data_IF_597689760291
#
_entry.id   IF_597689760291
#
_cell.length_a   1.000
_cell.length_b   1.000
_cell.length_c   1.000
_cell.angle_alpha   90.00
_cell.angle_beta   90.00
_cell.angle_gamma   90.00
#
_symmetry.space_group_name_H-M   'P 1'
#
loop_
_entity.id
_entity.type
_entity.pdbx_description
1 polymer ?
#
# COMPACT_ATOMS: atom_id res chain seq x y z
N UNK A 1 -19.29 -43.93 -30.83
CA UNK A 1 -18.68 -43.62 -32.15
C UNK A 1 -17.36 -43.28 -31.62
N UNK A 2 -16.28 -44.22 -31.26
CA UNK A 2 -14.73 -44.16 -30.97
C UNK A 2 -13.76 -43.77 -32.29
N UNK A 3 -13.09 -42.52 -32.27
CA UNK A 3 -11.94 -42.33 -33.13
C UNK A 3 -10.57 -42.22 -32.05
N UNK A 4 -9.81 -43.33 -32.41
CA UNK A 4 -8.21 -43.35 -31.66
C UNK A 4 -7.68 -42.80 -32.89
N UNK A 5 -6.65 -42.19 -32.36
CA UNK A 5 -5.72 -41.44 -32.97
C UNK A 5 -4.57 -42.24 -32.46
N UNK A 6 -3.39 -42.75 -33.22
CA UNK A 6 -1.97 -43.24 -33.11
C UNK A 6 -1.02 -42.41 -32.84
N UNK A 7 -0.37 -42.97 -32.06
CA UNK A 7 1.37 -42.22 -31.75
C UNK A 7 1.72 -41.80 -32.80
N UNK A 8 3.07 -41.00 -33.14
CA UNK A 8 4.26 -41.05 -34.14
C UNK A 8 5.36 -41.15 -32.68
N UNK A 9 6.29 -42.03 -33.04
CA UNK A 9 7.54 -42.44 -32.66
C UNK A 9 8.39 -41.25 -32.99
N UNK A 10 9.81 -40.62 -31.87
CA UNK A 10 10.71 -40.01 -32.40
C UNK A 10 11.81 -40.98 -32.43
N UNK A 11 12.46 -40.60 -33.42
CA UNK A 11 14.01 -41.32 -33.31
C UNK A 11 14.87 -41.11 -32.94
N UNK A 12 15.96 -41.98 -32.65
CA UNK A 12 17.06 -41.77 -31.64
C UNK A 12 18.38 -41.09 -32.24
N UNK A 13 18.90 -40.47 -30.93
CA UNK A 13 20.02 -39.66 -31.50
C UNK A 13 21.69 -40.70 -32.05
N UNK A 14 21.76 -40.16 -33.07
CA UNK A 14 23.19 -40.17 -34.06
C UNK A 14 24.61 -40.32 -33.01
N UNK A 15 25.28 -41.41 -33.21
CA UNK A 15 26.50 -41.30 -32.26
C UNK A 15 27.30 -39.95 -32.82
N UNK A 16 28.00 -39.34 -32.60
CA UNK A 16 29.53 -38.05 -32.59
C UNK A 16 30.45 -38.35 -31.86
N UNK A 17 31.28 -39.02 -33.18
CA UNK A 17 32.86 -39.47 -32.50
C UNK A 17 33.72 -38.13 -32.01
N UNK A 18 34.57 -38.72 -30.36
CA UNK A 18 35.60 -38.25 -30.21
C UNK A 18 36.57 -37.55 -31.28
N UNK A 19 36.65 -36.03 -30.49
CA UNK A 19 37.86 -35.40 -30.94
C UNK A 19 38.57 -34.84 -29.49
N UNK A 20 39.57 -35.06 -29.74
CA UNK A 20 40.69 -35.10 -28.93
C UNK A 20 41.23 -33.92 -29.26
N UNK A 21 41.10 -32.90 -28.32
CA UNK A 21 42.01 -31.35 -28.49
C UNK A 21 41.96 -30.94 -26.99
N UNK A 22 43.12 -30.65 -26.71
CA UNK A 22 44.12 -29.72 -26.15
C UNK A 22 43.36 -29.01 -24.99
N UNK A 23 43.60 -29.79 -23.56
CA UNK A 23 43.92 -29.18 -22.29
C UNK A 23 44.64 -27.98 -22.27
N UNK A 24 43.94 -26.93 -22.05
CA UNK A 24 44.71 -25.61 -21.40
C UNK A 24 43.91 -24.37 -20.99
N UNK A 25 43.92 -24.27 -19.98
CA UNK A 25 43.14 -22.99 -19.75
C UNK A 25 42.08 -22.52 -19.45
N UNK A 26 41.36 -23.41 -18.63
CA UNK A 26 40.08 -22.94 -17.59
C UNK A 26 40.75 -21.86 -16.65
N UNK A 27 39.92 -20.57 -16.96
CA UNK A 27 40.13 -19.53 -15.44
C UNK A 27 39.42 -20.34 -14.12
N UNK A 28 40.21 -20.24 -13.37
CA UNK A 28 40.30 -20.74 -11.54
C UNK A 28 38.34 -19.94 -11.33
N UNK A 29 37.71 -20.79 -11.54
CA UNK A 29 36.12 -19.94 -10.73
C UNK A 29 36.77 -19.65 -8.73
N UNK A 30 36.81 -18.52 -8.93
CA UNK A 30 36.71 -17.81 -7.31
C UNK A 30 36.17 -18.66 -6.53
N UNK A 31 36.64 -19.59 -5.42
CA UNK A 31 35.72 -20.11 -4.07
C UNK A 31 34.98 -19.48 -3.44
N UNK A 32 33.55 -19.90 -4.13
CA UNK A 32 32.13 -19.45 -3.78
C UNK A 32 32.07 -19.84 -1.96
N UNK A 33 33.16 -21.01 -1.40
CA UNK A 33 32.64 -21.18 -0.14
C UNK A 33 33.42 -20.72 0.81
N UNK A 34 33.24 -19.53 1.09
CA UNK A 34 33.68 -18.81 2.60
C UNK A 34 32.94 -19.29 3.70
N UNK A 35 33.00 -19.91 4.87
CA UNK A 35 32.52 -19.74 6.02
C UNK A 35 31.60 -18.81 6.43
N UNK A 36 32.19 -17.56 6.47
CA UNK A 36 32.24 -16.32 6.02
C UNK A 36 30.55 -15.86 5.49
N UNK A 37 30.72 -15.95 4.61
CA UNK A 37 29.06 -15.73 4.00
C UNK A 37 28.21 -16.15 4.78
N UNK A 38 28.30 -17.68 5.63
CA UNK A 38 27.24 -18.40 6.52
C UNK A 38 27.36 -17.33 6.87
N UNK A 39 27.72 -17.50 8.19
CA UNK A 39 28.04 -17.03 9.64
C UNK A 39 27.40 -15.34 9.17
N UNK A 40 27.73 -14.58 8.61
CA UNK A 40 27.06 -13.35 7.74
C UNK A 40 25.66 -13.23 8.04
N UNK A 41 24.98 -14.43 7.12
CA UNK A 41 23.82 -15.05 6.34
C UNK A 41 22.95 -15.24 7.58
N UNK A 42 23.36 -15.91 8.74
CA UNK A 42 23.13 -16.75 10.11
C UNK A 42 22.98 -15.40 10.74
N UNK A 43 23.42 -14.45 10.69
CA UNK A 43 23.68 -13.25 11.93
C UNK A 43 22.59 -12.51 11.31
N UNK A 44 22.45 -12.28 9.99
CA UNK A 44 21.51 -11.54 9.48
C UNK A 44 20.10 -11.76 9.48
N UNK A 45 19.86 -13.72 9.86
CA UNK A 45 18.54 -14.82 9.98
C UNK A 45 18.24 -14.02 11.48
N UNK A 46 19.16 -14.30 12.50
CA UNK A 46 19.07 -14.14 13.87
C UNK A 46 18.74 -12.58 14.02
N UNK A 47 18.91 -11.49 13.74
CA UNK A 47 18.94 -10.40 13.84
C UNK A 47 17.12 -9.91 13.98
N UNK A 48 16.50 -9.44 15.23
CA UNK A 48 15.00 -9.42 15.75
C UNK A 48 14.70 -8.52 14.60
N UNK A 49 13.79 -8.61 13.56
CA UNK A 49 13.63 -7.54 12.48
C UNK A 49 12.87 -6.70 13.61
N UNK A 50 13.47 -5.33 13.30
CA UNK A 50 13.08 -4.22 14.02
C UNK A 50 11.76 -4.27 13.28
N UNK A 51 10.66 -4.22 14.43
CA UNK A 51 8.93 -3.87 14.30
C UNK A 51 9.15 -2.49 13.27
N UNK A 52 8.63 -3.13 11.86
CA UNK A 52 8.46 -1.62 11.26
C UNK A 52 7.20 -0.29 11.87
N UNK A 53 7.70 0.43 11.71
CA UNK A 53 6.54 1.74 11.99
C UNK A 53 5.50 1.78 11.27
N UNK A 54 4.10 1.84 11.60
CA UNK A 54 2.94 1.77 10.98
C UNK A 54 3.19 3.48 9.86
N UNK A 55 2.49 2.64 8.82
CA UNK A 55 2.62 3.52 7.51
C UNK A 55 4.26 3.76 7.25
N UNK A 56 4.92 3.04 7.42
CA UNK A 56 6.25 3.09 6.57
C UNK A 56 6.33 2.79 5.40
N UNK A 57 5.75 1.83 4.79
CA UNK A 57 5.93 1.34 3.43
C UNK A 57 5.07 2.38 2.89
N UNK A 58 3.76 2.55 2.97
CA UNK A 58 2.94 3.72 2.64
C UNK A 58 3.98 5.12 2.55
N UNK A 59 4.33 5.56 3.50
CA UNK A 59 5.10 6.82 3.02
C UNK A 59 6.68 7.05 2.35
N UNK A 60 7.18 5.71 2.45
CA UNK A 60 7.96 5.27 1.54
C UNK A 60 7.65 5.34 -0.22
N UNK A 61 6.40 4.40 0.16
CA UNK A 61 6.31 4.73 -1.58
C UNK A 61 5.53 5.72 -2.28
N UNK A 62 4.96 6.84 -1.17
CA UNK A 62 4.48 8.17 -1.70
C UNK A 62 6.14 9.03 -2.19
N UNK A 63 6.84 8.81 -1.08
CA UNK A 63 8.21 9.46 -1.47
C UNK A 63 8.66 9.12 -2.97
N UNK A 64 8.87 7.78 -3.21
CA UNK A 64 9.32 7.42 -4.43
C UNK A 64 8.33 7.55 -5.43
N UNK A 65 7.34 7.58 -5.13
CA UNK A 65 6.14 8.24 -6.47
C UNK A 65 6.14 9.86 -6.79
N UNK A 66 6.55 10.39 -5.64
CA UNK A 66 6.80 12.24 -5.79
C UNK A 66 7.81 12.33 -6.52
N UNK A 67 8.84 11.31 -5.96
CA UNK A 67 10.35 11.90 -6.75
C UNK A 67 10.09 11.70 -8.33
N UNK A 68 9.63 10.01 -8.44
CA UNK A 68 9.65 9.75 -9.93
C UNK A 68 9.09 10.93 -10.53
N UNK A 69 7.79 11.30 -10.00
CA UNK A 69 7.03 12.65 -10.31
C UNK A 69 7.32 13.72 -10.67
N UNK A 70 8.31 13.94 -10.00
CA UNK A 70 9.30 15.23 -10.15
C UNK A 70 10.30 14.94 -11.45
N UNK A 71 10.65 14.28 -11.26
CA UNK A 71 11.81 13.75 -12.24
C UNK A 71 11.08 14.00 -13.58
N UNK A 72 9.67 13.02 -13.96
CA UNK A 72 9.43 12.57 -15.22
C UNK A 72 8.66 14.34 -15.73
N UNK A 73 8.30 15.21 -14.83
CA UNK A 73 7.80 16.42 -15.13
C UNK A 73 9.47 17.50 -15.65
N UNK A 74 10.03 17.27 -14.49
CA UNK A 74 11.39 17.98 -14.69
C UNK A 74 11.09 19.34 -16.22
N UNK A 75 11.18 18.42 -17.28
CA UNK A 75 11.22 19.49 -18.72
C UNK A 75 10.20 20.41 -18.70
N UNK A 76 8.62 20.14 -17.88
CA UNK A 76 7.66 20.53 -18.37
C UNK A 76 7.75 21.99 -17.27
N UNK A 77 8.42 21.66 -15.63
CA UNK A 77 8.80 22.74 -15.42
C UNK A 77 9.54 23.83 -15.66
N UNK A 78 10.21 23.56 -16.36
CA UNK A 78 11.47 23.79 -17.18
C UNK A 78 10.92 24.54 -18.08
N UNK A 79 10.44 24.22 -18.77
CA UNK A 79 9.60 25.23 -20.01
C UNK A 79 8.40 25.91 -19.57
N UNK A 80 7.65 25.57 -18.18
CA UNK A 80 6.79 27.14 -17.43
C UNK A 80 7.56 28.05 -16.74
N UNK A 81 8.84 27.87 -16.46
CA UNK A 81 10.01 28.51 -15.69
C UNK A 81 10.68 29.64 -16.91
N UNK A 82 10.56 29.42 -17.81
CA UNK A 82 11.68 29.80 -19.10
C UNK A 82 10.25 30.47 -20.04
N UNK A 83 8.68 30.54 -19.65
CA UNK A 83 7.51 30.84 -20.07
C UNK A 83 7.66 32.13 -19.26
N UNK A 84 7.61 31.91 -17.90
CA UNK A 84 7.41 33.26 -17.29
C UNK A 84 8.49 34.28 -17.03
N UNK A 85 9.62 33.76 -17.07
CA UNK A 85 10.76 34.47 -16.64
C UNK A 85 11.22 35.57 -17.54
N UNK A 86 10.64 35.78 -18.52
CA UNK A 86 10.85 37.03 -19.37
C UNK A 86 9.80 37.84 -18.73
N UNK A 87 8.42 37.56 -18.28
CA UNK A 87 7.87 38.47 -17.74
C UNK A 87 8.13 39.21 -16.57
N UNK A 88 8.67 38.03 -15.75
CA UNK A 88 9.10 38.27 -14.05
C UNK A 88 10.27 39.59 -14.63
N UNK A 89 11.28 38.99 -15.51
CA UNK A 89 12.28 39.55 -15.70
C UNK A 89 11.91 41.52 -16.16
N UNK A 90 10.58 41.25 -17.16
CA UNK A 90 10.57 42.90 -17.63
C UNK A 90 9.48 43.89 -16.78
N UNK A 91 8.88 43.16 -16.00
CA UNK A 91 8.35 43.76 -14.83
C UNK A 91 9.24 44.16 -14.17
N UNK A 92 10.26 43.74 -13.38
CA UNK A 92 10.93 44.16 -12.16
C UNK A 92 12.01 45.32 -13.28
N UNK A 93 12.42 45.17 -14.02
CA UNK A 93 13.10 45.93 -14.81
C UNK A 93 12.48 47.59 -15.42
N UNK A 94 10.82 47.23 -15.61
CA UNK A 94 9.78 48.26 -15.58
C UNK A 94 9.99 48.94 -14.40
N UNK A 95 9.88 48.22 -13.43
CA UNK A 95 9.77 48.85 -12.20
C UNK A 95 11.33 49.50 -11.59
N UNK A 96 12.10 48.64 -11.83
CA UNK A 96 13.29 49.93 -11.64
C UNK A 96 13.73 51.19 -12.39
N UNK A 97 12.20 51.20 -13.09
CA UNK A 97 12.88 52.71 -14.28
C UNK A 97 11.40 53.56 -13.27
N UNK A 98 9.73 52.96 -13.42
CA UNK A 98 9.03 53.62 -12.46
C UNK A 98 8.56 53.11 -11.35
N UNK A 99 8.66 53.87 -10.65
CA UNK A 99 8.60 53.40 -8.84
C UNK A 99 7.44 53.26 -8.61
N UNK A 100 6.28 53.58 -9.89
CA UNK A 100 4.88 53.41 -9.26
C UNK A 100 4.94 52.09 -9.42
N UNK A 101 5.30 51.21 -10.24
CA UNK A 101 5.18 49.64 -10.84
C UNK A 101 5.88 48.95 -9.54
N UNK A 102 6.66 49.21 -8.73
CA UNK A 102 7.35 48.07 -7.53
C UNK A 102 6.18 47.35 -7.33
N UNK A 103 5.14 48.05 -6.66
CA UNK A 103 4.22 47.12 -6.33
C UNK A 103 3.36 45.84 -7.02
N UNK A 104 3.44 46.39 -8.52
CA UNK A 104 2.58 45.27 -8.92
C UNK A 104 3.58 44.43 -9.41
N UNK A 105 5.10 44.71 -9.70
CA UNK A 105 6.22 43.93 -9.55
C UNK A 105 6.31 42.98 -8.79
N UNK A 106 6.42 43.44 -7.60
CA UNK A 106 5.86 42.71 -6.26
C UNK A 106 5.36 41.26 -6.78
N UNK A 107 4.03 41.74 -6.84
CA UNK A 107 2.84 41.04 -6.64
C UNK A 107 2.95 40.12 -7.99
N UNK A 108 3.47 40.37 -9.14
CA UNK A 108 2.93 39.34 -10.04
C UNK A 108 4.27 38.76 -9.60
N UNK A 109 5.54 38.98 -9.52
CA UNK A 109 6.60 38.25 -9.05
C UNK A 109 6.19 37.04 -8.21
N UNK A 110 5.94 37.51 -6.88
CA UNK A 110 5.01 36.78 -6.01
C UNK A 110 3.99 36.17 -6.38
N UNK A 111 3.02 36.11 -7.12
CA UNK A 111 1.79 35.12 -8.27
C UNK A 111 2.58 34.28 -8.46
N UNK A 112 3.50 34.69 -9.61
CA UNK A 112 4.58 33.48 -10.51
C UNK A 112 5.21 32.63 -9.35
N UNK A 113 5.76 32.94 -8.36
CA UNK A 113 6.31 32.39 -8.00
C UNK A 113 5.34 30.90 -7.14
N UNK A 114 4.24 31.69 -6.40
CA UNK A 114 3.88 30.95 -5.79
C UNK A 114 2.59 29.85 -6.74
N UNK A 115 2.48 30.00 -7.70
CA UNK A 115 2.03 29.23 -8.93
C UNK A 115 3.28 28.22 -9.26
N UNK A 116 4.12 28.25 -9.18
CA UNK A 116 5.22 27.27 -9.84
C UNK A 116 5.48 26.63 -8.54
N UNK A 117 5.20 27.15 -6.80
CA UNK A 117 5.52 26.34 -5.81
C UNK A 117 4.49 25.45 -5.70
N UNK A 118 3.28 25.83 -5.70
CA UNK A 118 1.63 24.97 -6.05
C UNK A 118 2.02 23.79 -6.81
N UNK A 119 2.20 24.09 -8.08
CA UNK A 119 2.13 23.55 -9.01
C UNK A 119 2.98 22.07 -8.62
N UNK A 120 4.42 22.69 -8.13
CA UNK A 120 5.32 21.66 -8.18
C UNK A 120 5.18 20.72 -6.90
N UNK A 121 4.36 21.03 -6.06
CA UNK A 121 4.24 20.64 -4.26
C UNK A 121 2.77 20.09 -4.39
N UNK A 122 1.75 19.86 -5.80
CA UNK A 122 0.56 19.58 -6.28
C UNK A 122 0.63 18.00 -6.76
N UNK A 123 1.34 16.66 -6.22
CA UNK A 123 1.02 16.03 -6.88
C UNK A 123 -0.31 15.11 -7.52
N UNK A 124 -0.49 14.36 -8.19
CA UNK A 124 -1.96 14.06 -8.69
C UNK A 124 -2.26 13.31 -7.52
N UNK A 125 -3.51 13.05 -7.79
CA UNK A 125 -4.42 12.51 -6.67
C UNK A 125 -3.80 11.47 -6.30
N UNK A 126 -3.74 10.50 -7.49
CA UNK A 126 -3.38 8.86 -7.13
C UNK A 126 -2.03 8.78 -6.19
N UNK A 127 -1.17 9.47 -5.89
CA UNK A 127 0.27 9.75 -5.79
C UNK A 127 -0.20 9.92 -4.01
N UNK A 128 -1.41 11.24 -4.01
CA UNK A 128 -1.90 11.77 -2.60
C UNK A 128 -2.33 10.52 -1.65
N UNK A 129 -2.95 9.87 -2.70
CA UNK A 129 -3.84 8.56 -2.40
C UNK A 129 -2.70 7.62 -1.08
N UNK A 130 -1.37 7.36 -1.15
CA UNK A 130 -0.68 6.88 -0.66
C UNK A 130 -0.26 7.45 0.90
N UNK A 131 -0.62 9.19 0.73
CA UNK A 131 -0.02 9.60 1.38
C UNK A 131 -1.55 9.83 2.73
N UNK A 132 -2.47 9.56 2.58
CA UNK A 132 -3.86 9.43 3.23
C UNK A 132 -3.75 8.14 3.67
N UNK A 133 -3.29 6.82 2.90
CA UNK A 133 -2.90 5.57 3.72
C UNK A 133 -1.81 5.88 4.28
N UNK A 134 -0.79 6.24 4.72
CA UNK A 134 0.28 6.60 5.30
C UNK A 134 -0.29 6.72 6.69
N UNK A 135 -1.19 7.83 6.71
CA UNK A 135 -1.57 8.59 7.95
C UNK A 135 -2.50 8.11 8.49
N UNK A 136 -3.57 6.83 7.57
CA UNK A 136 -4.74 6.22 8.41
C UNK A 136 -3.45 5.14 9.21
N UNK A 137 -2.96 4.65 8.80
CA UNK A 137 -1.91 3.23 8.92
C UNK A 137 -1.54 4.00 10.59
N UNK A 138 -0.79 5.41 10.40
CA UNK A 138 0.07 6.05 11.28
C UNK A 138 -1.37 6.11 12.96
N UNK A 139 -2.46 6.17 12.37
CA UNK A 139 -3.43 6.70 13.12
C UNK A 139 -3.58 5.28 13.17
N UNK A 140 -4.04 4.17 12.78
CA UNK A 140 -4.40 3.16 13.88
C UNK A 140 -3.29 2.52 14.66
N UNK A 141 -1.86 2.89 14.44
CA UNK A 141 -0.58 2.14 15.19
C UNK A 141 -0.67 2.78 16.50
N UNK A 142 -1.04 4.33 16.34
CA UNK A 142 -1.28 5.08 17.43
C UNK A 142 -2.39 4.73 18.76
N UNK A 143 -3.80 4.09 17.86
CA UNK A 143 -4.75 3.48 18.73
C UNK A 143 -4.65 2.49 19.58
N UNK A 144 -3.70 1.29 18.68
CA UNK A 144 -3.22 -0.35 19.29
C UNK A 144 -2.36 0.16 19.98
N UNK A 145 -1.24 0.97 20.52
CA UNK A 145 -0.37 1.24 21.46
C UNK A 145 -0.43 1.00 22.72
N UNK A 146 -1.97 0.99 23.16
CA UNK A 146 -2.14 0.91 24.51
C UNK A 146 -2.54 -0.23 25.01
N UNK A 147 -2.49 -1.29 23.74
CA UNK A 147 -3.14 -2.53 24.05
C UNK A 147 -1.94 -3.47 24.27
N UNK A 148 -0.48 -2.79 23.49
CA UNK A 148 0.97 -3.67 23.98
C UNK A 148 1.02 -3.82 25.69
N UNK A 149 0.79 -2.60 26.37
CA UNK A 149 0.63 -3.22 27.29
C UNK A 149 -0.23 -4.14 28.22
N UNK A 150 -1.06 -4.51 27.53
CA UNK A 150 -2.59 -5.22 28.13
C UNK A 150 -2.44 -7.18 27.70
N UNK A 151 -1.09 -7.34 26.85
CA UNK A 151 -0.11 -8.66 26.39
C UNK A 151 -0.79 -8.77 25.26
N UNK A 152 -1.59 -7.60 24.53
CA UNK A 152 -1.80 -8.03 22.97
C UNK A 152 0.28 -7.90 22.23
N UNK A 153 0.06 -8.53 21.32
CA UNK A 153 1.18 -8.74 19.84
C UNK A 153 0.69 -7.77 18.58
N UNK A 154 1.35 -7.04 18.54
CA UNK A 154 0.83 -6.28 16.70
C UNK A 154 1.95 -6.10 16.30
N UNK A 155 1.68 -5.94 15.21
CA UNK A 155 3.27 -6.61 14.04
C UNK A 155 2.62 -5.40 12.90
N UNK A 156 3.71 -4.39 12.33
CA UNK A 156 3.17 -3.68 11.44
C UNK A 156 3.61 -3.54 9.79
N UNK A 157 3.07 -3.11 9.06
CA UNK A 157 3.55 -3.04 7.98
C UNK A 157 4.63 -4.38 7.16
N UNK A 158 3.63 -5.66 7.43
CA UNK A 158 4.04 -7.21 7.03
C UNK A 158 4.10 -7.25 5.63
N UNK A 159 5.29 -7.90 4.90
CA UNK A 159 4.66 -8.15 3.67
C UNK A 159 4.08 -9.61 3.44
N UNK A 160 3.26 -9.62 2.33
CA UNK A 160 2.26 -10.68 1.94
C UNK A 160 2.11 -11.08 0.51
N UNK A 161 1.95 -12.25 0.15
CA UNK A 161 2.10 -12.61 -1.30
C UNK A 161 1.26 -12.12 -2.40
N UNK A 162 0.44 -11.14 -1.63
CA UNK A 162 0.16 -9.82 -2.91
C UNK A 162 -0.38 -8.63 -1.96
N UNK A 163 1.09 -8.01 -2.06
CA UNK A 163 1.04 -6.21 -1.51
C UNK A 163 0.99 -6.16 0.18
N UNK A 164 0.68 -5.61 0.98
CA UNK A 164 0.71 -5.28 2.25
C UNK A 164 -0.08 -5.63 3.03
N UNK A 165 0.05 -5.93 4.29
CA UNK A 165 -0.69 -6.06 5.52
C UNK A 165 -0.22 -4.52 6.45
N UNK A 166 -1.46 -3.79 6.60
CA UNK A 166 -1.29 -2.59 7.45
C UNK A 166 -0.63 -3.04 9.13
N UNK A 167 -1.46 -3.70 9.58
CA UNK A 167 -1.51 -4.30 11.38
C UNK A 167 -1.99 -5.94 11.07
N UNK A 168 -1.65 -6.53 12.10
CA UNK A 168 -1.86 -8.24 12.59
C UNK A 168 -2.13 -7.99 14.10
N UNK A 169 -3.13 -8.41 14.44
CA UNK A 169 -3.12 -8.00 16.03
C UNK A 169 -3.45 -9.19 16.66
N UNK A 170 -2.23 -9.90 17.75
CA UNK A 170 -2.82 -11.05 18.37
C UNK A 170 -2.77 -10.86 19.85
N UNK A 171 -3.76 -11.05 20.58
CA UNK A 171 -4.54 -10.93 21.41
C UNK A 171 -5.55 -12.15 22.36
N UNK A 172 -5.99 -11.59 23.62
CA UNK A 172 -6.72 -12.44 23.98
C UNK A 172 -8.16 -12.82 23.27
N UNK A 173 -8.74 -11.83 22.72
CA UNK A 173 -10.05 -12.07 22.31
C UNK A 173 -9.66 -12.48 20.41
N UNK A 174 -8.66 -12.63 20.26
CA UNK A 174 -8.25 -13.02 19.12
C UNK A 174 -7.10 -12.86 18.10
N UNK A 175 -7.02 -13.15 16.94
CA UNK A 175 -5.96 -12.40 15.85
C UNK A 175 -7.17 -11.82 15.18
N UNK A 176 -6.71 -10.64 14.35
CA UNK A 176 -7.27 -9.46 13.93
C UNK A 176 -6.36 -9.19 12.55
N UNK A 177 -6.77 -9.25 11.41
CA UNK A 177 -5.80 -8.59 10.42
C UNK A 177 -6.27 -6.94 10.14
N UNK A 178 -5.93 -5.85 10.28
CA UNK A 178 -6.88 -4.44 10.20
C UNK A 178 -5.83 -4.03 9.20
N UNK A 179 -6.77 -3.55 8.14
CA UNK A 179 -6.75 -2.67 6.79
C UNK A 179 -7.60 -1.29 7.37
N UNK A 180 -6.21 -0.05 6.85
CA UNK A 180 -6.69 1.31 7.60
C UNK A 180 -6.94 2.04 6.78
N UNK A 181 -8.42 2.63 6.31
CA UNK A 181 -8.63 3.40 5.30
C UNK A 181 -9.07 4.73 5.81
N UNK A 182 -8.38 5.80 5.12
CA UNK A 182 -9.15 7.06 5.73
C UNK A 182 -10.29 7.67 4.14
N UNK A 183 -10.97 7.43 4.39
CA UNK A 183 -12.60 7.35 3.51
C UNK A 183 -13.27 9.00 3.50
N UNK A 184 -12.92 9.78 2.47
CA UNK A 184 -13.80 11.36 2.56
C UNK A 184 -15.05 10.65 2.27
N UNK A 185 -16.03 11.73 3.19
CA UNK A 185 -17.60 11.93 2.94
C UNK A 185 -18.52 10.96 3.97
N UNK A 186 -19.50 10.88 4.15
CA UNK A 186 -19.71 9.58 5.39
C UNK A 186 -19.90 8.39 4.65
N UNK A 187 -19.66 8.03 5.39
CA UNK A 187 -19.41 6.15 4.94
C UNK A 187 -20.39 5.05 5.74
N UNK A 188 -21.41 4.84 5.17
CA UNK A 188 -21.91 4.01 5.79
C UNK A 188 -21.74 2.35 4.82
N UNK A 189 -21.92 1.22 6.19
CA UNK A 189 -22.01 -0.38 5.53
C UNK A 189 -23.22 -1.01 5.16
N UNK A 190 -23.26 -1.80 4.39
CA UNK A 190 -24.47 -2.34 4.53
C UNK A 190 -24.27 -4.00 4.12
N UNK A 191 -24.04 -4.82 5.24
CA UNK A 191 -23.58 -5.74 4.77
C UNK A 191 -22.03 -5.94 4.94
N UNK A 192 -21.13 -6.94 4.18
CA UNK A 192 -19.71 -6.04 4.10
C UNK A 192 -19.51 -5.24 3.10
N UNK A 193 -20.79 -4.42 2.07
CA UNK A 193 -20.38 -2.97 1.69
C UNK A 193 -20.25 -1.92 1.32
N UNK A 194 -19.16 -1.15 2.29
CA UNK A 194 -18.88 0.43 2.07
C UNK A 194 -19.65 1.29 1.43
N UNK A 195 -20.36 1.68 1.14
CA UNK A 195 -20.60 3.10 0.63
C UNK A 195 -20.36 4.77 1.07
N UNK A 196 -19.77 5.38 0.31
CA UNK A 196 -19.37 6.50 0.63
C UNK A 196 -20.40 7.35 0.20
N UNK A 197 -21.02 8.48 0.67
CA UNK A 197 -22.03 9.71 0.61
C UNK A 197 -21.34 11.11 0.53
N UNK A 198 -21.13 11.95 -0.23
CA UNK A 198 -21.02 13.30 0.29
C UNK A 198 -21.57 13.89 0.70
N UNK A 199 -21.00 14.86 2.01
CA UNK A 199 -21.63 15.41 3.24
C UNK A 199 -22.18 16.58 2.55
N UNK A 200 -21.67 17.36 1.69
CA UNK A 200 -22.58 19.03 1.25
C UNK A 200 -22.27 18.81 -0.55
N UNK A 201 -23.59 19.49 -1.19
CA UNK A 201 -23.78 19.04 -2.76
C UNK A 201 -24.80 18.22 -2.89
N UNK A 202 -24.62 18.12 -4.19
CA UNK A 202 -25.49 17.09 -5.16
C UNK A 202 -24.99 15.49 -4.38
N UNK A 203 -26.46 14.39 -4.12
CA UNK A 203 -26.67 13.45 -3.31
C UNK A 203 -26.05 12.53 -4.51
N UNK A 204 -24.48 12.27 -4.28
CA UNK A 204 -23.25 11.41 -4.71
C UNK A 204 -22.84 10.11 -3.94
N UNK A 205 -23.53 9.15 -4.55
CA UNK A 205 -22.54 8.08 -4.10
C UNK A 205 -21.51 7.26 -4.68
N UNK A 206 -20.79 6.15 -3.77
CA UNK A 206 -19.62 6.14 -5.22
C UNK A 206 -18.91 4.81 -3.99
N UNK A 207 -19.21 3.95 -4.50
CA UNK A 207 -18.60 2.27 -3.96
C UNK A 207 -17.57 2.51 -3.69
N UNK A 208 -16.95 2.11 -2.52
CA UNK A 208 -15.46 2.14 -1.43
C UNK A 208 -14.79 0.39 -2.32
N UNK A 209 -13.78 0.19 -1.75
CA UNK A 209 -13.24 -0.63 -2.22
C UNK A 209 -13.71 -1.75 -1.24
N UNK A 210 -13.64 -3.41 -1.85
CA UNK A 210 -14.45 -4.30 -1.95
C UNK A 210 -13.54 -5.03 -0.66
N UNK A 211 -13.99 -5.62 0.63
CA UNK A 211 -13.17 -6.00 1.53
C UNK A 211 -13.04 -7.68 0.98
N UNK A 212 -12.73 -7.67 -0.42
CA UNK A 212 -12.56 -9.05 -0.42
C UNK A 212 -10.77 -9.31 -0.39
N UNK A 213 -10.20 -8.53 -0.71
CA UNK A 213 -8.50 -8.29 -0.66
C UNK A 213 -8.18 -8.49 0.64
N UNK A 214 -8.79 -7.86 1.61
CA UNK A 214 -8.45 -8.20 3.10
C UNK A 214 -9.18 -9.61 3.80
N UNK A 215 -10.22 -9.99 3.47
CA UNK A 215 -10.28 -11.26 3.75
C UNK A 215 -9.76 -12.61 3.40
N UNK A 216 -8.99 -12.18 1.89
CA UNK A 216 -7.76 -13.14 0.89
C UNK A 216 -6.53 -13.05 2.20
N UNK A 217 -5.96 -11.87 2.48
CA UNK A 217 -4.80 -11.96 3.17
C UNK A 217 -4.91 -12.39 4.88
N UNK A 218 -6.35 -12.60 5.30
CA UNK A 218 -7.13 -13.29 6.67
C UNK A 218 -6.54 -14.55 6.67
N UNK A 219 -6.73 -15.05 5.10
CA UNK A 219 -6.35 -16.71 5.37
C UNK A 219 -4.90 -17.11 5.12
N UNK A 220 -4.39 -15.71 4.38
CA UNK A 220 -3.00 -16.16 4.27
C UNK A 220 -2.30 -15.65 5.71
N UNK A 221 -2.49 -15.07 6.75
CA UNK A 221 -2.19 -14.99 8.36
C UNK A 221 -2.57 -16.74 8.67
N UNK A 222 -4.40 -16.97 8.76
CA UNK A 222 -4.07 -18.15 8.98
C UNK A 222 -3.74 -19.72 8.80
N UNK A 223 -3.54 -19.43 7.77
CA UNK A 223 -2.49 -20.32 7.19
C UNK A 223 -0.92 -20.34 8.12
N UNK A 224 -0.31 -19.17 7.17
CA UNK A 224 0.68 -18.76 8.66
C UNK A 224 0.95 -19.51 10.06
N UNK A 225 0.15 -18.81 10.63
CA UNK A 225 -0.35 -19.77 11.90
C UNK A 225 -0.09 -21.15 12.14
N UNK A 226 -1.75 -21.69 10.85
CA UNK A 226 -1.63 -23.22 10.82
C UNK A 226 0.31 -23.87 11.03
N UNK A 227 1.01 -23.55 10.19
CA UNK A 227 2.03 -23.79 9.27
C UNK A 227 3.04 -23.91 10.78
N UNK A 228 3.00 -22.59 11.27
CA UNK A 228 4.13 -22.50 12.53
C UNK A 228 3.19 -23.35 14.23
N UNK A 229 2.41 -23.40 14.15
CA UNK A 229 1.41 -23.85 15.70
C UNK A 229 1.09 -25.16 15.61
N UNK A 230 0.80 -25.73 14.07
CA UNK A 230 -0.26 -26.67 13.73
C UNK A 230 -1.85 -26.69 14.43
N UNK A 231 -2.21 -25.52 14.83
CA UNK A 231 -3.58 -24.79 15.22
C UNK A 231 -4.18 -24.62 13.96
N UNK A 232 -5.75 -24.27 13.97
CA UNK A 232 -6.10 -23.58 13.00
C UNK A 232 -7.32 -22.54 13.62
N UNK A 233 -6.44 -21.12 13.35
CA UNK A 233 -6.88 -19.98 14.02
C UNK A 233 -7.59 -18.91 12.96
N UNK A 234 -9.17 -18.68 13.38
CA UNK A 234 -9.77 -17.58 12.70
C UNK A 234 -8.75 -16.51 12.98
N UNK A 235 -8.79 -15.59 11.49
CA UNK A 235 -8.37 -14.11 11.75
C UNK A 235 -9.45 -13.44 10.89
N UNK A 236 -9.65 -12.51 11.62
CA UNK A 236 -10.92 -11.57 11.50
C UNK A 236 -10.63 -10.25 10.65
N UNK A 237 -11.17 -10.32 9.58
CA UNK A 237 -10.83 -9.24 8.69
C UNK A 237 -11.77 -8.27 9.19
N UNK A 238 -10.64 -7.07 9.65
CA UNK A 238 -11.37 -5.50 10.01
C UNK A 238 -10.55 -4.25 8.98
N UNK A 239 -11.39 -3.51 8.26
CA UNK A 239 -11.34 -2.39 7.90
C UNK A 239 -11.63 -0.88 8.89
N UNK A 240 -10.48 -0.43 9.32
CA UNK A 240 -10.27 0.63 10.31
C UNK A 240 -10.96 1.75 9.42
N UNK A 241 -12.08 2.67 9.82
CA UNK A 241 -12.46 3.34 9.38
C UNK A 241 -11.92 4.88 9.48
N UNK A 242 -11.17 5.88 9.15
CA UNK A 242 -10.92 7.08 9.91
C UNK A 242 -11.49 8.39 8.78
N UNK A 243 -12.24 8.80 9.69
CA UNK A 243 -13.78 9.53 8.81
C UNK A 243 -15.01 9.58 9.35
N UNK A 244 -15.71 10.51 8.69
CA UNK A 244 -16.99 10.21 9.36
C UNK A 244 -17.94 8.67 9.14
N UNK A 245 -18.02 8.38 9.84
CA UNK A 245 -18.65 6.60 10.05
C UNK A 245 -19.63 6.84 10.82
N UNK A 246 -21.10 6.62 10.50
CA UNK A 246 -22.13 7.22 11.33
C UNK A 246 -22.10 5.31 12.09
N UNK A 247 -21.60 4.05 11.70
CA UNK A 247 -21.64 3.30 12.83
C UNK A 247 -20.57 2.68 13.65
N UNK A 248 -20.46 2.97 14.36
CA UNK A 248 -19.53 2.23 15.48
C UNK A 248 -18.34 0.86 14.97
N UNK A 249 -19.54 0.33 14.74
CA UNK A 249 -19.00 -1.27 13.98
C UNK A 249 -20.15 -1.64 12.63
N UNK A 250 -19.91 -1.97 11.74
CA UNK A 250 -20.33 -2.79 10.63
C UNK A 250 -19.89 -3.95 10.31
N UNK A 251 -20.47 -4.29 8.99
CA UNK A 251 -19.91 -5.64 8.28
C UNK A 251 -20.38 -6.88 9.24
N UNK A 252 -20.65 -7.79 8.36
CA UNK A 252 -21.09 -9.21 8.34
C UNK A 252 -19.75 -9.73 8.51
N UNK A 253 -18.61 -10.50 7.44
CA UNK A 253 -17.60 -11.57 7.43
C UNK A 253 -16.33 -10.26 7.84
N UNK A 254 -16.53 -9.33 7.17
CA UNK A 254 -15.47 -8.51 7.39
C UNK A 254 -16.14 -7.25 8.71
N UNK A 255 -15.20 -6.77 9.45
CA UNK A 255 -15.88 -5.85 10.31
C UNK A 255 -15.27 -4.76 10.14
N UNK A 256 -16.15 -3.51 9.85
CA UNK A 256 -15.69 -2.50 9.95
C UNK A 256 -15.88 -1.50 11.38
N UNK A 257 -14.46 -0.80 11.16
CA UNK A 257 -14.45 -0.43 13.09
C UNK A 257 -13.88 1.30 13.14
N UNK A 258 -14.96 2.26 13.59
CA UNK A 258 -14.61 3.76 13.65
C UNK A 258 -13.05 3.48 14.44
N UNK A 259 -12.23 3.78 13.77
CA UNK A 259 -10.44 4.05 14.68
C UNK A 259 -10.20 4.60 15.88
N UNK A 260 -11.26 6.05 16.34
CA UNK A 260 -11.24 6.03 17.76
C UNK A 260 -11.86 5.31 18.42
N UNK A 261 -12.92 4.07 17.88
CA UNK A 261 -13.24 3.15 19.04
C UNK A 261 -12.23 1.61 18.67
N UNK A 262 -11.45 1.84 17.93
CA UNK A 262 -11.07 0.37 17.64
C UNK A 262 -10.26 -0.24 18.82
N UNK A 263 -9.66 0.59 19.80
CA UNK A 263 -9.34 0.34 20.45
C UNK A 263 -9.98 -0.42 22.07
N UNK A 264 -10.99 -0.08 22.35
CA UNK A 264 -11.95 -0.35 22.93
C UNK A 264 -12.78 -1.90 22.38
N UNK A 265 -12.56 -1.65 20.95
CA UNK A 265 -13.73 -2.96 20.39
C UNK A 265 -12.84 -3.77 20.30
N UNK A 266 -11.82 -4.21 20.13
CA UNK A 266 -10.73 -5.11 20.67
C UNK A 266 -10.61 -5.83 21.81
N UNK A 267 -10.53 -4.81 22.90
CA UNK A 267 -10.89 -5.48 23.94
C UNK A 267 -12.32 -5.84 24.69
N UNK A 268 -13.01 -5.71 24.12
CA UNK A 268 -14.34 -6.27 24.29
C UNK A 268 -14.79 -7.44 23.52
N UNK A 269 -13.74 -7.90 22.92
CA UNK A 269 -13.79 -9.15 21.88
C UNK A 269 -13.76 -10.42 23.18
N UNK A 270 -14.81 -11.22 23.29
CA UNK A 270 -14.28 -12.62 24.07
C UNK A 270 -13.25 -13.31 24.07
N UNK A 271 -12.86 -13.21 25.19
CA UNK A 271 -11.14 -14.05 25.53
C UNK A 271 -11.51 -15.53 25.23
N UNK A 272 -10.46 -15.51 24.30
CA UNK A 272 -10.55 -17.23 23.23
C UNK A 272 -9.41 -17.55 22.94
N UNK A 273 -8.63 -17.12 23.40
CA UNK A 273 -7.13 -17.17 23.24
C UNK A 273 -6.12 -16.93 24.82
N UNK A 274 -5.73 -18.18 25.30
CA UNK A 274 -4.98 -18.16 26.68
C UNK A 274 -3.59 -17.21 26.48
N UNK A 275 -3.24 -16.36 27.13
CA UNK A 275 -2.22 -15.90 27.49
C UNK A 275 -0.81 -16.15 26.43
N UNK A 276 -0.59 -17.81 26.98
CA UNK A 276 0.60 -18.38 26.81
C UNK A 276 0.50 -19.11 25.32
N UNK A 277 -0.53 -19.03 24.67
CA UNK A 277 -1.52 -19.60 22.97
C UNK A 277 -0.87 -17.52 22.30
N UNK A 278 -1.15 -16.57 22.99
CA UNK A 278 -0.78 -15.62 22.27
C UNK A 278 0.49 -15.76 21.99
N UNK A 279 1.67 -15.60 22.85
CA UNK A 279 3.13 -15.74 22.05
C UNK A 279 3.39 -16.35 21.50
N UNK A 280 2.73 -17.58 21.17
CA UNK A 280 3.09 -18.84 20.80
C UNK A 280 2.57 -18.31 19.14
N UNK A 281 1.47 -17.83 18.81
CA UNK A 281 0.63 -17.93 17.77
C UNK A 281 1.53 -16.66 17.34
N UNK A 282 1.88 -15.70 17.64
CA UNK A 282 2.70 -14.39 17.51
C UNK A 282 3.79 -14.88 17.40
N UNK A 283 4.78 -15.76 17.53
CA UNK A 283 6.05 -16.17 17.21
C UNK A 283 5.90 -16.51 15.73
N UNK A 284 4.43 -17.66 15.43
CA UNK A 284 4.22 -17.74 14.69
C UNK A 284 3.91 -16.90 13.17
N UNK A 285 3.05 -15.95 13.22
CA UNK A 285 2.90 -14.79 12.52
C UNK A 285 4.46 -13.95 12.37
N UNK A 286 5.22 -13.65 13.25
CA UNK A 286 6.48 -13.23 13.02
C UNK A 286 7.40 -14.00 12.25
N UNK A 287 7.53 -15.22 12.64
CA UNK A 287 8.16 -16.66 11.94
C UNK A 287 7.75 -16.23 10.17
N UNK A 288 6.80 -16.59 9.86
CA UNK A 288 6.28 -17.05 8.35
C UNK A 288 6.44 -15.66 7.66
N UNK A 289 5.63 -14.69 8.28
CA UNK A 289 5.75 -13.18 7.52
C UNK A 289 7.15 -12.45 7.60
N UNK A 290 8.21 -12.60 8.09
CA UNK A 290 9.06 -12.03 8.21
C UNK A 290 10.19 -12.64 7.35
N UNK A 291 9.95 -14.40 6.64
CA UNK A 291 10.46 -15.01 5.91
C UNK A 291 10.34 -14.53 4.47
N UNK A 292 8.96 -13.81 4.12
CA UNK A 292 8.79 -13.40 2.60
C UNK A 292 9.49 -12.67 1.95
N UNK A 293 10.92 -13.04 2.02
CA UNK A 293 12.37 -12.14 1.31
C UNK A 293 10.88 -11.20 -0.09
N UNK A 294 12.04 -9.89 0.00
CA UNK A 294 11.66 -8.58 -0.65
C UNK A 294 12.09 -9.07 -1.97
N UNK A 295 12.29 -10.19 -2.78
CA UNK A 295 13.02 -9.94 -4.09
C UNK A 295 11.60 -10.52 -4.90
N UNK A 296 10.26 -11.08 -4.25
CA UNK A 296 9.08 -11.12 -5.53
C UNK A 296 9.32 -9.10 -6.45
N UNK A 297 9.48 -9.33 -7.21
CA UNK A 297 9.42 -7.61 -7.67
C UNK A 297 8.35 -7.40 -8.24
N UNK A 298 7.64 -6.79 -7.55
CA UNK A 298 6.03 -5.87 -7.91
C UNK A 298 6.44 -5.69 -9.25
N UNK A 299 5.30 -6.40 -10.38
CA UNK A 299 5.38 -5.58 -11.58
C UNK A 299 3.55 -5.06 -11.33
N UNK A 300 3.54 -3.70 -12.04
CA UNK A 300 2.26 -2.60 -11.93
C UNK A 300 1.15 -3.19 -13.04
N UNK A 301 0.23 -4.22 -12.54
CA UNK A 301 -0.51 -4.64 -13.14
C UNK A 301 -2.06 -4.11 -13.29
N UNK A 302 -1.79 -3.52 -12.17
CA UNK A 302 -3.17 -2.61 -11.69
C UNK A 302 -3.44 -1.56 -12.56
N UNK A 303 -3.89 -1.53 -13.45
CA UNK A 303 -4.56 -0.36 -14.11
C UNK A 303 -5.26 0.47 -13.02
N UNK A 304 -5.70 1.76 -12.56
CA UNK A 304 -6.22 2.38 -12.13
C UNK A 304 -8.14 1.69 -12.34
N UNK A 305 -8.90 1.80 -10.94
CA UNK A 305 -9.85 1.25 -11.33
C UNK A 305 -10.90 2.76 -12.02
N UNK A 306 -11.27 2.27 -13.14
CA UNK A 306 -12.33 3.07 -13.83
C UNK A 306 -13.13 3.54 -13.00
N UNK A 307 -13.64 4.62 -13.09
CA UNK A 307 -14.59 5.38 -12.18
C UNK A 307 -15.82 5.16 -13.41
N UNK A 308 -16.29 3.71 -12.91
CA UNK A 308 -17.87 3.48 -13.42
C UNK A 308 -18.74 4.49 -12.85
N UNK A 309 -18.95 5.90 -13.64
CA UNK A 309 -19.78 6.74 -13.10
C UNK A 309 -21.11 6.20 -13.66
N UNK A 310 -22.13 5.30 -12.51
CA UNK A 310 -23.55 5.22 -13.66
C UNK A 310 -24.61 6.09 -13.31
N UNK A 311 -23.88 6.99 -14.76
CA UNK A 311 -24.70 7.94 -14.37
C UNK A 311 -25.88 7.79 -15.55
N UNK A 312 -26.92 6.78 -15.19
CA UNK A 312 -28.06 6.37 -16.54
C UNK A 312 -28.79 8.34 -15.96
N UNK A 313 -28.79 9.06 -16.22
CA UNK A 313 -29.71 10.85 -16.17
C UNK A 313 -29.97 10.84 -17.07
N UNK A 314 -30.66 10.46 -18.98
CA UNK A 314 -31.18 11.17 -19.82
C UNK A 314 -32.05 12.42 -19.18
N UNK A 315 -30.93 13.99 -19.58
CA UNK A 315 -31.76 14.96 -19.75
C UNK A 315 -31.52 15.33 -20.59
N UNK A 316 -32.73 15.07 -22.15
CA UNK A 316 -32.71 15.87 -22.57
C UNK A 316 -33.62 17.00 -22.63
N UNK A 317 -32.88 18.26 -22.17
CA UNK A 317 -33.11 19.34 -21.94
C UNK A 317 -32.94 20.11 -23.48
N UNK A 318 -34.00 20.57 -23.90
CA UNK A 318 -33.88 22.03 -25.41
C UNK A 318 -33.95 23.21 -24.65
N UNK A 319 -32.39 23.67 -25.43
CA UNK A 319 -32.39 24.79 -24.94
C UNK A 319 -33.54 25.83 -26.09
N UNK A 320 -34.27 26.57 -25.30
CA UNK A 320 -35.06 27.69 -25.65
C UNK A 320 -34.25 28.64 -26.12
N UNK A 321 -34.65 29.26 -27.76
CA UNK A 321 -33.98 30.34 -28.18
C UNK A 321 -33.58 31.96 -27.43
#
# INVERSE_FOLDING_TARGET
>A
MVLVRRGRSLPAPSHVTNGNRGMSDCPRQPDLWSPQADDDMLVAMLQPQRSRKAGEGAARKYEELTQAWLRRNRGRFLILAAFFAPLVIGVNLAAAHWSSLRWSAGLVTGMVVAMFVIARMSPPPWIENWQDGAVAEQWTGRALRELESQGWRIFHDLTASEGNMDHVVVGPGGVFLLDSKRWRGSITVEGDSPVGRRIEGPDLHWQLTSPAHVKGLAVEVSQAIRTGTRATVWVTPVIVVWGEFAQVVGGDTCKFVHGDSLARWLKDQPARIAPDRVEQIAEAVASALAGLDVTRRWSPSVRPPELKISGRGQASGRWPS
#
